data_IF_232060786721
#
_entry.id   IF_232060786721
#
_cell.length_a   1.000
_cell.length_b   1.000
_cell.length_c   1.000
_cell.angle_alpha   90.00
_cell.angle_beta   90.00
_cell.angle_gamma   90.00
#
_symmetry.space_group_name_H-M   'P 1'
#
loop_
_entity.id
_entity.type
_entity.pdbx_description
1 polymer ?
#
# COMPACT_ATOMS: atom_id res chain seq x y z
N UNK A 1 44.55 49.58 -26.53
CA UNK A 1 44.72 47.90 -25.96
C UNK A 1 44.08 47.82 -24.70
N UNK A 2 44.70 48.69 -23.48
CA UNK A 2 44.16 48.44 -21.97
C UNK A 2 42.29 47.53 -22.07
N UNK A 3 41.76 48.92 -22.43
CA UNK A 3 39.87 48.85 -22.27
C UNK A 3 39.51 47.77 -23.46
N UNK A 4 40.06 47.27 -23.94
CA UNK A 4 39.75 45.89 -24.50
C UNK A 4 40.28 44.68 -23.82
N UNK A 5 40.95 44.49 -23.32
CA UNK A 5 41.49 43.21 -22.27
C UNK A 5 40.82 43.92 -21.11
N UNK A 6 40.23 44.44 -20.28
CA UNK A 6 39.29 44.64 -19.21
C UNK A 6 38.02 44.23 -19.68
N UNK A 7 37.59 44.33 -20.98
CA UNK A 7 35.83 44.39 -20.91
C UNK A 7 35.83 42.78 -21.14
N UNK A 8 37.13 42.10 -22.26
CA UNK A 8 37.16 40.47 -22.25
C UNK A 8 37.35 39.50 -20.52
N UNK A 9 38.47 39.95 -19.48
CA UNK A 9 38.47 39.83 -18.31
C UNK A 9 36.65 40.09 -17.92
N UNK A 10 36.15 41.16 -17.78
CA UNK A 10 34.93 41.07 -17.17
C UNK A 10 33.95 40.40 -18.11
N UNK A 11 33.92 40.40 -19.25
CA UNK A 11 33.28 39.07 -19.76
C UNK A 11 33.32 37.62 -19.50
N UNK A 12 34.62 37.08 -18.80
CA UNK A 12 35.07 36.15 -18.57
C UNK A 12 34.40 35.74 -17.45
N UNK A 13 34.66 36.36 -16.45
CA UNK A 13 34.47 36.26 -15.18
C UNK A 13 32.50 36.54 -15.07
N UNK A 14 31.67 36.98 -15.75
CA UNK A 14 30.37 36.98 -15.73
C UNK A 14 29.58 35.40 -16.52
N UNK A 15 30.75 35.15 -17.35
CA UNK A 15 30.59 33.69 -17.83
C UNK A 15 30.67 32.81 -16.93
N UNK A 16 31.89 32.57 -16.01
CA UNK A 16 32.20 31.84 -14.79
C UNK A 16 30.61 31.78 -13.93
N UNK A 17 30.04 33.06 -13.37
CA UNK A 17 28.92 33.25 -12.49
C UNK A 17 27.49 32.36 -13.44
N UNK A 18 27.40 32.01 -14.39
CA UNK A 18 26.17 31.25 -15.04
C UNK A 18 26.48 29.87 -14.89
N UNK A 19 27.31 29.05 -14.08
CA UNK A 19 27.30 27.50 -13.60
C UNK A 19 25.65 28.01 -12.74
N UNK A 20 24.70 27.86 -13.01
CA UNK A 20 23.84 27.64 -12.45
C UNK A 20 23.90 26.50 -12.76
N UNK A 21 23.68 26.03 -11.37
CA UNK A 21 23.50 24.30 -11.16
C UNK A 21 22.55 24.04 -11.79
N UNK A 22 22.53 23.12 -12.92
CA UNK A 22 21.43 22.50 -14.00
C UNK A 22 20.91 21.47 -12.64
N UNK A 23 19.45 22.28 -12.16
CA UNK A 23 19.06 20.92 -11.70
C UNK A 23 18.78 20.06 -12.24
N UNK A 24 19.42 18.76 -12.54
CA UNK A 24 19.28 17.43 -12.46
C UNK A 24 18.52 16.74 -11.81
N UNK A 25 17.04 17.65 -11.15
CA UNK A 25 16.30 17.38 -10.72
C UNK A 25 15.95 15.73 -10.74
N UNK A 26 16.19 14.99 -10.57
CA UNK A 26 15.13 13.86 -10.68
C UNK A 26 13.94 13.62 -10.81
N UNK A 27 13.27 13.92 -11.42
CA UNK A 27 11.71 14.21 -11.83
C UNK A 27 10.80 12.71 -10.85
N UNK A 28 10.33 13.76 -9.67
CA UNK A 28 9.76 12.68 -8.87
C UNK A 28 8.13 12.96 -9.00
N UNK A 29 7.41 12.21 -9.35
CA UNK A 29 6.46 12.21 -9.24
C UNK A 29 5.05 11.04 -8.52
N UNK A 30 4.81 11.45 -7.34
CA UNK A 30 3.79 9.88 -6.45
C UNK A 30 2.57 9.45 -7.67
N UNK A 31 2.82 8.15 -7.70
CA UNK A 31 1.96 7.47 -8.56
C UNK A 31 0.79 6.53 -8.02
N UNK A 32 1.20 6.41 -7.00
CA UNK A 32 0.44 5.29 -6.16
C UNK A 32 0.18 5.33 -4.53
N UNK A 33 -0.25 5.28 -3.74
CA UNK A 33 -1.09 5.44 -2.30
C UNK A 33 -1.91 4.10 -2.32
N UNK A 34 -1.24 3.38 -1.28
CA UNK A 34 -2.05 2.40 -1.01
C UNK A 34 -2.08 1.74 0.11
N UNK A 35 -3.09 1.06 0.86
CA UNK A 35 -2.75 0.39 2.42
C UNK A 35 -3.52 -0.20 2.34
N UNK A 36 -2.37 -1.59 2.60
CA UNK A 36 -2.74 -3.13 2.66
C UNK A 36 -2.41 -3.33 4.22
N UNK A 37 -2.57 -4.80 4.85
CA UNK A 37 -2.26 -5.74 5.92
C UNK A 37 -0.84 -5.21 6.15
N UNK A 38 -0.02 -5.03 5.41
CA UNK A 38 0.91 -4.54 5.84
C UNK A 38 1.46 -2.92 5.89
N UNK A 39 1.05 -2.37 5.73
CA UNK A 39 0.47 -1.15 6.10
C UNK A 39 0.68 -0.14 4.98
N UNK A 40 0.82 1.55 4.88
CA UNK A 40 0.28 2.14 3.86
C UNK A 40 1.89 2.39 2.99
N UNK A 41 1.83 1.69 1.79
CA UNK A 41 2.91 2.11 0.75
C UNK A 41 2.64 3.28 -0.25
N UNK A 42 3.48 3.74 0.08
CA UNK A 42 3.66 5.08 -1.74
C UNK A 42 4.65 4.99 -2.72
N UNK A 43 4.44 4.95 -3.80
CA UNK A 43 4.93 4.02 -5.48
C UNK A 43 5.28 5.78 -5.99
N UNK A 44 6.20 6.35 -5.67
CA UNK A 44 6.97 7.18 -6.70
C UNK A 44 7.48 6.76 -8.15
N UNK A 45 7.24 7.49 -9.65
CA UNK A 45 8.26 7.32 -10.37
C UNK A 45 8.96 8.33 -10.60
N UNK A 46 10.62 7.94 -10.69
CA UNK A 46 11.52 8.76 -11.07
C UNK A 46 12.31 8.65 -11.81
N UNK A 47 12.96 9.85 -12.60
CA UNK A 47 13.98 9.76 -13.50
C UNK A 47 15.37 9.52 -12.49
N UNK A 48 16.52 8.29 -12.84
CA UNK A 48 17.49 8.61 -11.84
C UNK A 48 17.45 7.22 -10.87
N UNK A 49 18.88 7.02 -10.74
CA UNK A 49 19.21 6.41 -9.32
C UNK A 49 19.42 6.49 -8.08
N UNK A 50 18.98 6.43 -7.00
CA UNK A 50 18.82 6.82 -5.62
C UNK A 50 19.79 6.05 -4.90
N UNK A 51 20.79 6.79 -3.78
CA UNK A 51 22.02 6.04 -3.28
C UNK A 51 20.55 5.56 -2.16
N UNK A 52 21.46 4.44 -1.17
CA UNK A 52 21.04 4.02 -0.12
C UNK A 52 20.70 4.87 1.06
N UNK A 53 21.44 5.75 1.31
CA UNK A 53 21.47 7.17 2.02
C UNK A 53 20.09 8.16 1.62
N UNK A 54 20.22 8.07 -0.07
CA UNK A 54 18.73 9.03 -0.35
C UNK A 54 17.15 8.74 -0.06
N UNK A 55 17.27 7.05 -0.07
CA UNK A 55 16.62 6.26 -0.20
C UNK A 55 15.83 6.53 1.42
N UNK A 56 16.87 6.39 2.56
CA UNK A 56 16.24 6.67 3.70
C UNK A 56 16.11 7.55 4.45
N UNK A 57 16.09 8.97 3.56
CA UNK A 57 15.85 10.49 4.17
C UNK A 57 14.44 10.44 4.72
N UNK A 58 13.59 9.38 3.81
CA UNK A 58 11.94 10.47 3.45
C UNK A 58 11.54 10.03 4.93
N UNK A 59 10.40 10.84 5.27
CA UNK A 59 9.58 10.89 6.27
C UNK A 59 8.02 11.06 5.63
N UNK A 60 7.09 11.27 6.39
CA UNK A 60 5.55 11.17 6.43
C UNK A 60 4.89 12.40 7.40
N UNK A 61 4.45 13.32 7.37
CA UNK A 61 3.54 13.72 8.46
C UNK A 61 1.90 13.82 8.25
N UNK A 62 1.42 13.13 9.36
CA UNK A 62 -0.06 13.11 9.60
C UNK A 62 -0.61 14.65 9.73
N UNK A 63 -1.04 15.57 9.20
CA UNK A 63 -1.92 16.55 9.41
C UNK A 63 -2.33 17.13 10.49
N UNK A 64 -1.78 17.99 11.43
CA UNK A 64 -2.13 18.22 12.65
C UNK A 64 -1.71 17.02 13.75
N UNK A 65 -0.95 16.07 13.16
CA UNK A 65 -0.37 14.80 14.14
C UNK A 65 0.79 14.61 14.43
N UNK A 66 1.46 13.40 14.55
CA UNK A 66 2.69 12.91 14.48
C UNK A 66 3.19 12.96 12.94
N UNK A 67 4.87 12.92 13.17
CA UNK A 67 5.89 12.41 11.99
C UNK A 67 6.40 11.19 12.21
N UNK A 68 6.13 10.24 10.84
CA UNK A 68 6.95 8.68 10.89
C UNK A 68 8.32 9.06 10.03
N UNK A 69 9.02 7.85 10.10
CA UNK A 69 9.71 7.50 9.15
C UNK A 69 9.23 6.87 7.58
N UNK A 70 10.10 7.59 6.74
CA UNK A 70 9.65 6.55 5.34
C UNK A 70 10.83 5.93 5.16
N UNK A 71 10.40 4.76 4.89
CA UNK A 71 11.55 3.61 4.25
C UNK A 71 11.43 3.49 3.41
N UNK A 72 12.53 3.49 1.65
CA UNK A 72 12.31 3.48 0.67
C UNK A 72 13.04 2.38 -0.03
N UNK A 73 12.76 1.74 -0.61
CA UNK A 73 13.60 0.92 -1.72
C UNK A 73 13.46 0.79 -3.21
N UNK A 74 14.77 1.10 -4.06
CA UNK A 74 14.25 0.82 -5.47
C UNK A 74 15.09 -0.45 -5.69
N UNK A 75 13.82 -1.54 -6.57
CA UNK A 75 14.33 -2.70 -6.41
C UNK A 75 14.87 -2.42 -7.81
N UNK A 76 14.46 -2.40 -9.17
CA UNK A 76 14.45 -1.99 -10.68
C UNK A 76 13.96 -1.44 -11.29
N UNK A 77 14.35 0.09 -11.89
CA UNK A 77 13.64 0.41 -12.75
C UNK A 77 13.25 2.18 -12.62
N UNK A 78 12.33 2.85 -12.84
CA UNK A 78 11.90 4.38 -12.61
C UNK A 78 10.95 3.76 -11.69
N UNK A 79 10.75 3.24 -10.63
CA UNK A 79 10.03 3.12 -9.42
C UNK A 79 10.06 2.90 -8.01
N UNK A 80 10.15 3.32 -7.27
CA UNK A 80 10.42 3.92 -5.72
C UNK A 80 9.46 2.75 -4.66
N UNK A 81 9.92 2.05 -4.14
CA UNK A 81 8.53 1.71 -3.28
C UNK A 81 8.66 2.00 -1.58
N UNK A 82 8.00 2.51 -1.27
CA UNK A 82 8.36 3.63 0.24
C UNK A 82 6.94 2.91 0.98
N UNK A 83 7.89 2.49 2.04
CA UNK A 83 6.75 2.38 3.32
C UNK A 83 7.01 3.01 4.48
N UNK A 84 5.85 3.49 5.39
CA UNK A 84 5.63 3.71 6.81
C UNK A 84 4.80 2.83 7.40
N UNK A 85 4.36 3.17 9.14
CA UNK A 85 3.60 2.82 9.66
C UNK A 85 1.76 2.87 9.37
N UNK A 86 1.50 1.62 10.20
CA UNK A 86 0.52 1.57 9.66
C UNK A 86 -0.93 2.59 10.97
N UNK A 87 -0.22 3.58 11.15
CA UNK A 87 -0.76 4.57 11.99
C UNK A 87 -1.15 5.89 11.24
N UNK A 88 -0.34 5.80 9.96
CA UNK A 88 -1.06 6.74 8.99
C UNK A 88 -2.10 6.24 8.05
N UNK A 89 -2.29 5.48 8.22
CA UNK A 89 -3.79 4.99 7.37
C UNK A 89 -5.05 5.64 7.73
N UNK A 90 -6.06 6.16 6.92
CA UNK A 90 -7.03 7.34 7.36
C UNK A 90 -6.90 8.83 7.30
N UNK A 91 -5.63 8.82 7.20
CA UNK A 91 -5.41 10.10 7.25
C UNK A 91 -4.65 11.25 5.75
N UNK A 92 -5.14 12.23 6.16
CA UNK A 92 -4.10 13.27 5.24
C UNK A 92 -2.66 13.62 5.71
N UNK A 93 -1.79 13.55 4.79
CA UNK A 93 -0.25 13.43 4.95
C UNK A 93 0.37 14.44 4.02
N UNK A 94 1.57 14.89 4.56
CA UNK A 94 2.67 14.98 3.52
C UNK A 94 3.83 14.54 3.79
N UNK A 95 4.04 13.99 2.71
CA UNK A 95 4.93 13.07 2.22
C UNK A 95 6.56 13.38 1.88
N UNK A 96 7.24 13.69 2.82
CA UNK A 96 9.01 14.25 1.89
C UNK A 96 9.58 12.90 1.21
N UNK A 97 9.74 13.02 0.44
CA UNK A 97 11.51 11.93 -0.51
C UNK A 97 11.88 12.68 -1.37
N UNK A 98 13.12 13.03 -1.84
CA UNK A 98 14.22 13.02 -2.86
C UNK A 98 13.67 14.64 -2.93
N UNK A 99 13.86 15.61 -1.91
CA UNK A 99 13.54 17.01 -1.72
C UNK A 99 12.06 17.31 -2.02
N UNK A 100 11.42 16.26 -2.41
CA UNK A 100 9.95 16.87 -3.37
C UNK A 100 9.23 16.36 -1.58
N UNK A 101 8.03 17.18 -2.02
CA UNK A 101 6.96 17.13 -0.96
C UNK A 101 5.54 16.88 -1.84
N UNK A 102 4.81 15.89 -0.95
CA UNK A 102 3.57 15.52 -1.80
C UNK A 102 2.81 15.45 -0.66
N UNK A 103 1.52 15.88 -1.11
CA UNK A 103 0.30 15.96 -0.41
C UNK A 103 -0.87 14.82 -1.06
N UNK A 104 -1.01 14.10 0.23
CA UNK A 104 -2.10 13.12 -0.17
C UNK A 104 -2.99 12.64 0.90
N UNK A 105 -3.85 11.14 0.73
CA UNK A 105 -4.68 11.38 1.16
C UNK A 105 -4.07 9.39 1.67
N UNK A 106 -3.73 8.89 2.65
CA UNK A 106 -3.46 7.43 2.91
C UNK A 106 -4.95 7.02 3.02
N UNK A 107 -5.33 5.99 2.16
CA UNK A 107 -6.63 5.27 2.38
C UNK A 107 -6.55 4.29 3.47
N UNK A 108 -8.13 3.97 4.52
CA UNK A 108 -8.11 3.00 5.59
C UNK A 108 -7.22 1.64 4.56
N UNK A 109 -6.51 0.93 5.33
CA UNK A 109 -6.26 -0.39 5.25
C UNK A 109 -7.59 -1.46 4.40
N UNK A 110 -6.60 -1.93 3.03
CA UNK A 110 -8.29 -3.05 2.46
C UNK A 110 -7.94 -4.28 2.61
N UNK A 111 -8.11 -4.69 3.57
CA UNK A 111 -7.65 -6.04 4.08
C UNK A 111 -8.91 -7.03 3.12
N UNK A 112 -8.35 -8.46 2.29
CA UNK A 112 -9.16 -8.81 1.58
C UNK A 112 -9.16 -10.26 1.56
N UNK A 113 -10.03 -10.53 2.47
CA UNK A 113 -10.29 -12.25 2.54
C UNK A 113 -10.75 -13.05 1.39
N UNK A 114 -10.32 -14.20 1.01
CA UNK A 114 -10.76 -15.11 0.32
C UNK A 114 -11.96 -15.70 0.90
N UNK A 115 -13.20 -15.84 0.65
CA UNK A 115 -14.22 -16.49 1.12
C UNK A 115 -14.83 -17.96 0.28
N UNK A 116 -15.00 -18.74 0.88
CA UNK A 116 -15.10 -20.28 0.75
C UNK A 116 -16.48 -20.71 1.44
N UNK A 117 -16.92 -21.44 0.87
CA UNK A 117 -18.08 -22.33 0.73
C UNK A 117 -18.25 -23.74 0.38
N UNK A 118 -18.73 -24.39 1.04
CA UNK A 118 -19.09 -26.17 0.87
C UNK A 118 -20.19 -26.61 -0.07
N UNK A 119 -21.06 -25.88 -0.09
CA UNK A 119 -22.46 -26.01 -0.41
C UNK A 119 -22.08 -25.69 -2.19
N UNK A 120 -21.25 -24.90 -3.08
CA UNK A 120 -21.41 -24.27 -3.93
C UNK A 120 -21.13 -25.19 -5.07
N UNK A 121 -21.35 -25.48 -6.19
CA UNK A 121 -20.58 -26.18 -7.38
C UNK A 121 -19.33 -25.63 -7.61
N UNK A 122 -18.42 -26.81 -8.04
CA UNK A 122 -18.58 -28.20 -8.75
C UNK A 122 -18.84 -29.34 -7.96
N UNK A 123 -18.48 -29.26 -6.70
CA UNK A 123 -18.81 -30.64 -5.73
C UNK A 123 -19.14 -30.33 -4.58
N UNK A 124 -20.39 -31.07 -4.25
CA UNK A 124 -21.08 -30.91 -2.64
C UNK A 124 -20.12 -31.47 -1.46
N UNK A 125 -19.26 -31.67 -1.80
CA UNK A 125 -18.01 -32.51 -0.45
C UNK A 125 -16.67 -31.76 -0.92
N UNK A 126 -16.78 -30.14 -1.00
CA UNK A 126 -15.33 -29.62 -1.37
C UNK A 126 -15.40 -28.11 -1.08
N UNK A 127 -14.27 -28.23 -0.26
CA UNK A 127 -14.49 -26.52 -0.49
C UNK A 127 -14.21 -25.92 -1.94
N UNK A 128 -14.71 -24.72 -1.65
CA UNK A 128 -14.43 -23.40 -3.11
C UNK A 128 -14.58 -22.27 -2.72
N UNK A 129 -13.83 -21.45 -2.98
CA UNK A 129 -13.31 -20.69 -3.09
C UNK A 129 -14.19 -19.47 -4.33
N UNK A 130 -15.60 -18.82 -3.64
CA UNK A 130 -15.92 -18.52 -4.44
C UNK A 130 -16.42 -17.42 -4.84
N UNK A 131 -15.50 -16.40 -3.67
CA UNK A 131 -14.80 -15.09 -3.97
C UNK A 131 -14.02 -13.85 -3.31
N UNK A 132 -14.49 -12.87 -2.96
CA UNK A 132 -13.07 -12.02 -2.16
C UNK A 132 -14.25 -11.01 -1.43
N UNK A 133 -14.05 -10.92 0.11
CA UNK A 133 -14.41 -9.46 0.34
C UNK A 133 -13.35 -8.64 0.73
N UNK A 134 -13.40 -7.59 0.87
CA UNK A 134 -12.38 -6.70 1.32
C UNK A 134 -13.27 -5.37 2.45
N UNK A 135 -12.18 -4.86 3.43
CA UNK A 135 -12.71 -4.32 4.38
C UNK A 135 -11.52 -3.42 5.15
N UNK A 136 -12.04 -2.29 5.83
CA UNK A 136 -11.06 -1.45 6.20
C UNK A 136 -10.47 -1.94 7.22
N UNK A 137 -10.11 -2.79 7.79
CA UNK A 137 -9.67 -3.44 8.67
C UNK A 137 -9.63 -5.05 9.31
N UNK A 138 -8.99 -5.85 10.00
CA UNK A 138 -8.78 -7.13 9.94
C UNK A 138 -9.92 -7.20 10.67
N UNK A 139 -10.35 -8.27 10.28
CA UNK A 139 -11.61 -9.32 10.56
C UNK A 139 -11.19 -9.62 11.81
N UNK A 140 -12.49 -9.68 12.57
CA UNK A 140 -12.41 -10.58 14.17
C UNK A 140 -12.90 -11.43 14.17
N UNK A 141 -12.41 -12.85 14.60
CA UNK A 141 -12.76 -14.21 15.02
C UNK A 141 -14.36 -14.06 15.00
N UNK A 142 -14.75 -14.75 14.32
CA UNK A 142 -16.06 -14.64 14.94
C UNK A 142 -17.41 -13.06 13.85
N UNK A 143 -16.49 -12.49 13.23
CA UNK A 143 -16.79 -11.14 12.88
C UNK A 143 -18.02 -11.77 11.38
N UNK A 144 -19.37 -11.23 11.19
CA UNK A 144 -19.94 -11.28 10.51
C UNK A 144 -19.33 -10.59 8.92
N UNK A 145 -19.00 -11.18 8.09
CA UNK A 145 -18.69 -10.46 6.76
C UNK A 145 -20.09 -10.78 5.95
N UNK A 146 -20.00 -10.11 5.39
CA UNK A 146 -21.21 -9.62 3.89
C UNK A 146 -20.57 -9.58 2.49
N UNK A 147 -20.81 -10.58 2.04
CA UNK A 147 -20.41 -10.87 0.71
C UNK A 147 -21.86 -10.79 -0.44
N UNK A 148 -21.37 -10.60 -1.49
CA UNK A 148 -22.75 -11.14 -2.90
C UNK A 148 -21.89 -12.00 -3.70
N UNK A 149 -22.81 -12.91 -3.49
CA UNK A 149 -22.67 -14.10 -3.80
C UNK A 149 -23.16 -14.53 -5.52
N UNK A 150 -22.41 -14.73 -6.37
CA UNK A 150 -22.77 -14.27 -7.98
C UNK A 150 -23.89 -15.57 -8.14
N UNK A 151 -23.82 -16.51 -7.32
CA UNK A 151 -24.50 -18.07 -7.51
C UNK A 151 -26.28 -17.90 -7.52
N UNK A 152 -26.06 -17.09 -6.19
CA UNK A 152 -27.70 -17.14 -5.69
C UNK A 152 -28.03 -15.40 -6.30
N UNK A 153 -27.45 -14.90 -6.78
CA UNK A 153 -28.21 -13.33 -7.16
C UNK A 153 -28.17 -12.69 -6.10
N UNK A 154 -27.51 -12.79 -4.59
CA UNK A 154 -28.12 -12.19 -3.24
C UNK A 154 -26.94 -11.69 -2.50
N UNK A 155 -26.76 -10.37 -1.36
CA UNK A 155 -26.13 -10.68 -0.63
C UNK A 155 -25.53 -12.12 0.72
N UNK A 156 -25.23 -12.20 0.94
CA UNK A 156 -25.12 -13.20 1.86
C UNK A 156 -24.05 -13.17 2.93
N UNK A 157 -24.16 -13.88 4.25
CA UNK A 157 -23.33 -13.61 5.41
C UNK A 157 -22.44 -15.22 5.24
N UNK A 158 -20.85 -14.24 6.10
CA UNK A 158 -20.09 -15.63 6.16
C UNK A 158 -19.21 -15.02 7.99
N UNK A 159 -18.79 -15.89 8.42
CA UNK A 159 -18.21 -15.86 9.55
C UNK A 159 -16.99 -16.23 9.29
N UNK A 160 -16.14 -15.00 9.71
CA UNK A 160 -14.69 -15.03 9.88
C UNK A 160 -13.83 -15.82 10.72
N UNK A 161 -13.09 -17.29 10.38
CA UNK A 161 -12.84 -17.93 11.70
C UNK A 161 -10.95 -17.63 11.35
N UNK A 162 -10.32 -17.33 12.61
CA UNK A 162 -8.90 -17.42 12.77
C UNK A 162 -8.56 -18.85 12.73
N UNK A 163 -7.42 -19.31 12.33
CA UNK A 163 -6.23 -20.58 12.15
C UNK A 163 -6.11 -21.29 13.25
N UNK A 164 -6.77 -21.02 14.44
CA UNK A 164 -6.47 -21.75 15.59
C UNK A 164 -8.29 -21.65 16.36
N UNK A 165 -9.26 -21.10 15.68
CA UNK A 165 -10.62 -21.87 16.43
C UNK A 165 -10.86 -23.10 16.12
N UNK A 166 -11.10 -24.16 17.26
CA UNK A 166 -11.27 -25.46 17.31
C UNK A 166 -12.54 -25.61 16.80
N UNK A 167 -12.91 -25.61 15.68
CA UNK A 167 -14.60 -26.29 15.04
C UNK A 167 -15.33 -26.92 15.87
N UNK A 168 -16.18 -26.94 16.91
CA UNK A 168 -16.93 -27.98 18.15
C UNK A 168 -17.88 -27.95 17.24
N UNK A 169 -18.57 -29.70 17.29
CA UNK A 169 -19.57 -30.20 16.89
C UNK A 169 -19.85 -30.75 15.18
N UNK A 170 -20.95 -30.85 14.41
CA UNK A 170 -21.34 -30.93 13.31
C UNK A 170 -19.81 -30.29 12.12
N UNK A 171 -19.32 -29.34 12.35
CA UNK A 171 -18.44 -28.31 11.43
C UNK A 171 -17.20 -28.83 11.25
N UNK A 172 -16.70 -30.02 12.56
CA UNK A 172 -15.62 -30.27 12.08
C UNK A 172 -15.66 -31.60 11.30
N UNK A 173 -16.32 -31.97 10.58
CA UNK A 173 -17.22 -33.23 10.11
C UNK A 173 -16.66 -32.83 8.51
N UNK A 174 -16.90 -31.57 8.05
CA UNK A 174 -16.19 -31.20 6.54
C UNK A 174 -15.03 -30.68 6.57
N UNK A 175 -13.92 -30.95 7.14
CA UNK A 175 -13.25 -30.41 7.25
C UNK A 175 -12.26 -29.16 7.51
N UNK A 176 -11.12 -28.93 7.99
CA UNK A 176 -10.75 -27.47 7.99
C UNK A 176 -10.51 -27.16 6.45
N UNK A 177 -11.55 -25.75 6.14
CA UNK A 177 -10.63 -25.30 4.66
C UNK A 177 -9.50 -25.31 3.92
N UNK A 178 -9.13 -24.78 3.24
CA UNK A 178 -7.90 -25.05 2.09
C UNK A 178 -6.92 -23.75 2.58
N UNK A 179 -7.25 -23.35 3.15
CA UNK A 179 -6.18 -21.46 3.45
C UNK A 179 -6.81 -20.78 4.81
N UNK A 180 -5.77 -20.53 5.40
CA UNK A 180 -5.84 -19.71 6.59
C UNK A 180 -5.82 -18.22 6.36
N UNK A 181 -7.30 -17.37 7.00
CA UNK A 181 -6.59 -16.05 6.79
C UNK A 181 -8.60 -16.16 5.60
N UNK A 182 -9.50 -16.65 6.01
CA UNK A 182 -10.77 -16.38 4.80
C UNK A 182 -12.26 -16.74 5.76
N UNK A 183 -12.82 -16.38 4.71
CA UNK A 183 -14.43 -15.94 5.05
C UNK A 183 -14.91 -17.46 4.96
N UNK A 184 -15.88 -18.02 5.57
CA UNK A 184 -16.80 -18.73 5.63
C UNK A 184 -18.32 -19.47 5.12
N UNK A 185 -18.45 -20.08 4.98
CA UNK A 185 -19.76 -19.94 4.85
C UNK A 185 -20.44 -21.25 5.45
N UNK A 186 -21.00 -21.42 6.55
CA UNK A 186 -22.04 -22.58 7.04
C UNK A 186 -22.99 -21.87 7.38
N UNK A 187 -24.26 -22.24 6.55
CA UNK A 187 -25.70 -22.15 7.23
C UNK A 187 -26.00 -22.68 8.07
N UNK A 188 -25.11 -23.94 8.69
CA UNK A 188 -25.98 -24.62 10.09
C UNK A 188 -24.64 -24.76 11.38
N UNK A 189 -24.27 -23.76 11.33
CA UNK A 189 -23.26 -23.14 12.58
C UNK A 189 -23.58 -22.21 13.23
N UNK A 190 -24.27 -21.90 14.22
CA UNK A 190 -24.99 -21.28 15.38
C UNK A 190 -23.51 -21.32 16.04
#
# INVERSE_FOLDING_TARGET
>A
MRKILNSIVALIVLLALTTSTVFAGQALELIEVRNNSAGPTFIFRVSGEFTKEELNTGFVVVQGGDDYTLHCGQKHGDRITCHTTKKVGGHNVVIGFGNARFWTYVPLPNVCYSIWDWLVPPDPNAWTNFGTHCQERDANPGEIIQYYNQYSDAYESVMFFDIYTPLSGTCAVTGYPPTNEAGYYFPSCP
#
